data_IF_483013394885
#
_entry.id   IF_483013394885
#
_cell.length_a   1.000
_cell.length_b   1.000
_cell.length_c   1.000
_cell.angle_alpha   90.00
_cell.angle_beta   90.00
_cell.angle_gamma   90.00
#
_symmetry.space_group_name_H-M   'P 1'
#
loop_
_entity.id
_entity.type
_entity.pdbx_description
1 polymer ?
#
# COMPACT_ATOMS: atom_id res chain seq x y z
N UNK A 1 11.97 9.86 -0.58
CA UNK A 1 12.99 9.93 -2.12
C UNK A 1 13.24 8.19 -1.90
N UNK A 2 13.00 7.61 -3.19
CA UNK A 2 13.42 6.01 -3.34
C UNK A 2 14.87 5.91 -2.86
N UNK A 3 15.53 4.82 -1.54
CA UNK A 3 16.69 4.15 -1.70
C UNK A 3 17.01 3.66 -2.99
N UNK A 4 18.80 3.72 -3.21
CA UNK A 4 19.37 2.53 -4.40
C UNK A 4 18.34 1.05 -4.77
N UNK A 5 18.18 0.40 -3.20
CA UNK A 5 17.91 -0.57 -3.41
C UNK A 5 16.14 -0.75 -4.28
N UNK A 6 15.18 0.38 -3.44
CA UNK A 6 13.75 0.15 -3.76
C UNK A 6 13.98 0.91 -5.67
N UNK A 7 15.10 1.71 -6.00
CA UNK A 7 14.78 2.10 -7.63
C UNK A 7 15.40 1.14 -8.07
N UNK A 8 16.83 -0.17 -7.56
CA UNK A 8 16.80 -1.56 -8.60
C UNK A 8 15.64 -2.07 -8.24
N UNK A 9 14.79 -2.28 -7.34
CA UNK A 9 13.42 -3.11 -7.58
C UNK A 9 12.50 -2.65 -8.48
N UNK A 10 12.04 -1.53 -8.75
CA UNK A 10 11.51 -0.76 -9.05
C UNK A 10 11.93 -1.04 -10.87
N UNK A 11 13.07 -1.02 -10.89
CA UNK A 11 13.59 -1.18 -12.55
C UNK A 11 13.64 -2.44 -13.01
N UNK A 12 13.57 -3.49 -12.22
CA UNK A 12 12.98 -4.81 -12.37
C UNK A 12 11.72 -5.34 -12.78
N UNK A 13 10.89 -4.56 -12.04
CA UNK A 13 9.78 -4.53 -12.03
C UNK A 13 8.97 -3.96 -13.07
N UNK A 14 9.92 -2.60 -13.92
CA UNK A 14 9.68 -1.77 -15.10
C UNK A 14 9.59 -2.80 -16.42
N UNK A 15 11.21 -3.62 -15.88
CA UNK A 15 11.31 -4.34 -16.96
C UNK A 15 10.62 -5.92 -17.30
N UNK A 16 10.13 -6.12 -16.64
CA UNK A 16 8.99 -7.25 -16.00
C UNK A 16 7.56 -6.65 -16.72
N UNK A 17 7.84 -5.67 -16.90
CA UNK A 17 5.97 -5.15 -16.99
C UNK A 17 6.28 -4.96 -18.82
N UNK A 18 7.57 -3.96 -19.70
CA UNK A 18 8.01 -3.91 -20.62
C UNK A 18 8.22 -4.91 -21.26
N UNK A 19 7.54 -5.81 -21.95
CA UNK A 19 7.34 -7.05 -22.64
C UNK A 19 8.10 -6.63 -24.15
N UNK A 20 7.80 -5.35 -24.80
CA UNK A 20 8.30 -5.54 -25.95
C UNK A 20 9.80 -4.84 -25.97
N UNK A 21 10.02 -3.66 -24.75
CA UNK A 21 11.23 -3.47 -24.47
C UNK A 21 11.28 -2.02 -24.91
N UNK A 22 10.40 -1.34 -25.87
CA UNK A 22 10.43 -0.10 -26.24
C UNK A 22 10.77 1.28 -25.30
N UNK A 23 10.38 1.04 -23.80
CA UNK A 23 10.99 1.86 -22.71
C UNK A 23 9.57 2.29 -22.37
N UNK A 24 8.38 2.01 -22.74
CA UNK A 24 6.86 2.41 -22.09
C UNK A 24 6.38 1.46 -21.71
N UNK A 25 5.44 1.53 -20.48
CA UNK A 25 4.17 0.86 -20.80
C UNK A 25 3.18 0.98 -20.99
N UNK A 26 2.37 0.33 -21.73
CA UNK A 26 0.84 0.40 -22.63
C UNK A 26 0.31 -0.54 -22.24
N UNK A 27 -0.73 -0.40 -22.97
CA UNK A 27 -1.88 -1.68 -22.70
C UNK A 27 -1.74 -2.70 -23.20
N UNK A 28 -0.64 -3.22 -24.16
CA UNK A 28 -0.33 -3.94 -24.33
C UNK A 28 -0.16 -5.13 -23.33
N UNK A 29 1.28 -4.36 -22.85
CA UNK A 29 2.04 -4.54 -21.80
C UNK A 29 1.49 -4.87 -20.36
N UNK A 30 0.88 -3.88 -20.02
CA UNK A 30 -0.07 -4.70 -18.87
C UNK A 30 -0.91 -5.83 -19.21
N UNK A 31 -1.88 -6.06 -20.41
CA UNK A 31 -2.79 -7.10 -20.95
C UNK A 31 -1.60 -8.27 -20.31
N UNK A 32 -0.43 -8.76 -21.43
CA UNK A 32 0.49 -9.48 -21.13
C UNK A 32 1.58 -9.60 -19.51
N UNK A 33 1.54 -8.83 -18.92
CA UNK A 33 1.56 -8.50 -16.97
C UNK A 33 0.68 -9.54 -16.22
N UNK A 34 -0.69 -8.91 -16.47
CA UNK A 34 -1.60 -9.27 -15.94
C UNK A 34 -1.57 -10.87 -16.51
N UNK A 35 -1.45 -11.50 -17.94
CA UNK A 35 -2.00 -13.23 -18.49
C UNK A 35 -0.42 -13.48 -17.49
N UNK A 36 0.85 -12.76 -17.16
CA UNK A 36 1.78 -13.86 -16.60
C UNK A 36 1.72 -14.01 -14.92
N UNK A 37 1.01 -13.18 -14.19
CA UNK A 37 0.10 -13.10 -13.02
C UNK A 37 -0.74 -14.33 -13.17
N UNK A 38 -1.43 -14.95 -14.35
CA UNK A 38 -2.61 -15.69 -14.05
C UNK A 38 -3.95 -15.28 -14.72
N UNK A 39 -4.22 -13.58 -14.47
CA UNK A 39 -5.01 -13.25 -14.76
C UNK A 39 -5.55 -12.41 -16.33
N UNK A 40 -5.76 -13.47 -16.67
CA UNK A 40 -6.46 -13.91 -18.69
C UNK A 40 -7.52 -12.93 -18.57
N UNK A 41 -8.11 -12.37 -18.08
CA UNK A 41 -10.14 -11.80 -18.70
C UNK A 41 -9.88 -10.32 -17.97
N UNK A 42 -8.76 -9.32 -18.10
CA UNK A 42 -8.52 -8.27 -17.84
C UNK A 42 -9.37 -7.30 -18.84
N UNK A 43 -10.78 -6.98 -18.36
CA UNK A 43 -11.24 -6.13 -19.05
C UNK A 43 -10.00 -4.44 -20.02
N UNK A 44 -10.90 -4.33 -20.95
CA UNK A 44 -10.11 -3.65 -21.77
C UNK A 44 -10.14 -2.20 -21.30
N UNK A 45 -11.52 -1.58 -20.17
CA UNK A 45 -11.39 -0.71 -19.90
C UNK A 45 -10.70 -0.22 -18.70
N UNK A 46 -10.95 -1.84 -17.82
CA UNK A 46 -9.94 -1.46 -16.69
C UNK A 46 -8.13 -0.95 -17.26
N UNK A 47 -7.85 -1.74 -18.10
CA UNK A 47 -6.57 -1.66 -18.60
C UNK A 47 -6.57 0.06 -18.97
N UNK A 48 -7.17 0.58 -19.38
CA UNK A 48 -7.28 1.86 -20.11
C UNK A 48 -7.23 3.18 -19.24
N UNK A 49 -8.24 2.99 -17.83
CA UNK A 49 -8.18 3.48 -16.83
C UNK A 49 -7.07 3.22 -16.02
N UNK A 50 -6.06 2.43 -15.51
CA UNK A 50 -4.50 2.20 -14.95
C UNK A 50 -3.86 3.08 -16.45
N UNK A 51 -3.66 3.15 -17.62
CA UNK A 51 -2.99 4.07 -18.44
C UNK A 51 -3.28 5.90 -17.91
N UNK A 52 -4.32 5.48 -17.68
CA UNK A 52 -4.79 7.12 -17.60
C UNK A 52 -4.78 7.89 -16.45
N UNK A 53 -4.38 6.55 -15.40
CA UNK A 53 -3.75 7.58 -14.22
C UNK A 53 -2.38 8.10 -14.35
N UNK A 54 -1.51 7.78 -15.54
CA UNK A 54 -0.34 8.50 -15.62
C UNK A 54 -0.45 9.95 -16.56
N UNK A 55 0.02 11.03 -15.72
CA UNK A 55 0.06 12.44 -16.48
C UNK A 55 0.21 12.23 -17.98
N UNK A 56 0.54 11.33 -18.75
CA UNK A 56 1.36 11.02 -20.06
C UNK A 56 1.97 9.57 -20.04
N UNK A 57 2.72 9.34 -21.25
CA UNK A 57 3.11 8.09 -21.87
C UNK A 57 4.36 7.47 -20.39
N UNK A 58 3.92 6.06 -20.14
CA UNK A 58 4.64 5.72 -18.72
C UNK A 58 5.96 5.28 -18.99
N UNK A 59 6.93 6.12 -19.30
CA UNK A 59 8.35 5.56 -19.44
C UNK A 59 8.66 5.11 -17.62
N UNK A 60 10.14 4.89 -17.58
CA UNK A 60 10.48 4.49 -16.35
C UNK A 60 10.36 5.68 -15.27
N UNK A 61 10.59 7.09 -15.88
CA UNK A 61 10.57 8.32 -14.73
C UNK A 61 9.34 8.43 -14.41
N UNK A 62 8.49 8.48 -15.01
CA UNK A 62 7.08 8.58 -14.67
C UNK A 62 6.27 6.98 -13.80
N UNK A 63 6.79 6.17 -14.27
CA UNK A 63 6.45 5.08 -13.51
C UNK A 63 7.29 5.10 -11.82
N UNK A 64 8.04 5.80 -11.57
CA UNK A 64 8.75 6.08 -10.12
C UNK A 64 8.12 7.41 -9.93
N UNK A 65 7.66 7.92 -10.99
CA UNK A 65 7.12 9.34 -9.89
C UNK A 65 5.86 9.06 -9.75
N UNK A 66 5.24 8.16 -10.22
CA UNK A 66 3.36 7.65 -10.23
C UNK A 66 3.63 7.14 -8.54
N UNK A 67 4.62 6.07 -8.68
CA UNK A 67 4.88 5.18 -7.29
C UNK A 67 5.38 6.27 -6.12
N UNK A 68 6.14 7.40 -6.64
CA UNK A 68 6.73 8.19 -5.69
C UNK A 68 5.70 8.89 -4.81
N UNK A 69 4.82 9.47 -5.65
CA UNK A 69 3.38 10.01 -5.31
C UNK A 69 2.59 9.06 -4.01
N UNK A 70 2.31 7.96 -4.56
CA UNK A 70 1.59 7.13 -4.05
C UNK A 70 2.52 6.71 -2.57
N UNK A 71 3.19 6.04 -2.65
CA UNK A 71 4.15 6.35 -1.31
C UNK A 71 4.28 7.31 -0.87
N UNK A 72 4.24 8.55 -0.89
CA UNK A 72 4.83 10.07 -0.52
C UNK A 72 3.52 9.48 0.73
N UNK A 73 4.57 10.08 1.67
CA UNK A 73 3.64 10.59 3.17
C UNK A 73 3.74 8.56 4.08
N UNK A 74 4.14 7.87 3.63
CA UNK A 74 3.96 6.31 4.03
C UNK A 74 5.47 6.51 4.96
N UNK A 75 5.75 6.48 6.51
CA UNK A 75 6.85 6.06 6.97
C UNK A 75 7.05 4.29 7.18
N UNK A 76 8.25 4.24 6.97
CA UNK A 76 8.90 2.63 6.83
C UNK A 76 7.86 1.89 8.13
N UNK A 77 7.83 0.47 8.03
CA UNK A 77 6.77 -0.43 8.51
C UNK A 77 7.66 0.01 10.06
N UNK A 78 9.16 -0.72 10.02
CA UNK A 78 9.70 -0.10 11.89
C UNK A 78 9.40 1.21 12.16
N UNK A 79 9.19 2.18 11.68
CA UNK A 79 8.66 3.88 12.49
C UNK A 79 7.16 3.63 12.88
N UNK A 80 6.37 3.31 12.25
CA UNK A 80 4.88 3.09 12.36
C UNK A 80 4.70 2.00 13.68
N UNK A 81 5.58 0.78 13.74
CA UNK A 81 5.79 -0.37 14.36
C UNK A 81 5.93 0.50 15.72
N UNK A 82 7.27 1.04 15.84
CA UNK A 82 7.99 1.76 17.42
C UNK A 82 7.20 2.64 17.34
N UNK A 83 6.13 3.75 16.61
CA UNK A 83 5.10 4.68 17.17
C UNK A 83 3.94 3.47 18.10
N UNK A 84 3.86 2.57 17.39
CA UNK A 84 2.46 2.10 18.34
C UNK A 84 2.85 1.12 19.85
N UNK A 85 4.43 1.10 19.59
CA UNK A 85 5.26 0.58 20.95
C UNK A 85 4.87 1.17 22.12
N UNK A 86 4.77 2.84 22.06
CA UNK A 86 4.57 3.73 22.92
C UNK A 86 3.41 3.02 23.82
N UNK A 87 2.19 2.70 22.80
CA UNK A 87 0.85 2.22 23.52
C UNK A 87 1.05 0.90 24.42
N UNK A 88 1.89 -0.15 23.79
CA UNK A 88 2.32 -1.43 24.22
C UNK A 88 3.78 -1.34 24.95
N UNK A 89 3.89 -1.15 26.23
CA UNK A 89 4.81 -1.32 26.42
C UNK A 89 5.63 -2.52 27.14
N UNK A 90 4.26 -3.17 27.20
CA UNK A 90 4.97 -4.68 28.06
C UNK A 90 4.81 -5.42 26.49
N UNK A 91 4.84 -5.09 25.35
CA UNK A 91 5.51 -5.44 23.96
C UNK A 91 4.42 -6.81 23.35
N UNK A 92 3.26 -6.46 24.21
CA UNK A 92 2.01 -7.80 23.32
C UNK A 92 1.83 -8.13 22.19
N UNK A 93 2.49 -7.01 21.08
CA UNK A 93 2.00 -7.35 19.93
C UNK A 93 0.35 -6.59 19.86
N UNK A 94 -0.25 -5.98 20.76
CA UNK A 94 -1.80 -5.76 20.85
C UNK A 94 -1.88 -4.77 21.25
N UNK A 95 -2.86 -3.70 21.16
CA UNK A 95 -3.71 -2.92 22.21
C UNK A 95 -4.73 -2.66 21.80
N UNK A 96 -5.71 -2.39 22.96
CA UNK A 96 -7.25 -2.11 22.87
C UNK A 96 -7.83 -1.36 22.15
N UNK A 97 -9.26 -1.82 21.16
CA UNK A 97 -9.17 -0.67 20.09
C UNK A 97 -9.73 0.33 20.66
N UNK A 98 -10.49 0.39 21.83
CA UNK A 98 -11.41 1.21 22.48
C UNK A 98 -10.16 2.58 22.55
N UNK A 99 -8.63 2.06 23.19
CA UNK A 99 -7.97 3.15 23.27
C UNK A 99 -7.19 3.60 22.45
N UNK A 100 -7.02 2.73 21.41
CA UNK A 100 -6.60 3.81 20.15
C UNK A 100 -7.66 4.46 19.24
N UNK A 101 -9.31 3.89 19.43
CA UNK A 101 -10.14 4.81 18.72
C UNK A 101 -10.31 5.97 19.79
N UNK A 102 -9.92 6.15 21.54
CA UNK A 102 -9.80 7.12 22.06
C UNK A 102 -8.96 8.32 21.22
N UNK A 103 -7.50 7.71 20.99
CA UNK A 103 -6.25 8.69 21.02
C UNK A 103 -6.62 9.05 19.37
N UNK A 104 -6.94 8.25 18.33
CA UNK A 104 -7.14 8.56 17.00
C UNK A 104 -8.19 9.79 17.14
N UNK A 105 -9.00 9.95 17.78
CA UNK A 105 -9.91 10.90 17.81
C UNK A 105 -9.92 12.21 18.89
N UNK A 106 -9.06 12.09 19.75
CA UNK A 106 -8.74 13.33 20.52
C UNK A 106 -7.39 13.79 20.28
N UNK A 107 -6.05 13.15 20.11
CA UNK A 107 -4.99 13.70 19.47
C UNK A 107 -4.67 14.24 18.24
N UNK A 108 -3.41 14.92 17.85
CA UNK A 108 -2.97 15.07 16.86
C UNK A 108 -4.21 15.76 15.85
N UNK A 109 -3.68 15.11 14.48
CA UNK A 109 -4.99 14.97 13.32
C UNK A 109 -5.93 14.46 13.88
N UNK A 110 -7.48 14.87 13.94
CA UNK A 110 -7.94 13.88 14.61
C UNK A 110 -8.87 13.20 13.57
N UNK A 111 -9.57 11.70 13.41
CA UNK A 111 -10.16 10.69 12.63
C UNK A 111 -11.29 11.37 13.08
N UNK A 112 -12.33 11.47 11.99
CA UNK A 112 -13.94 11.30 12.25
C UNK A 112 -14.41 9.98 12.59
N UNK A 113 -15.30 9.89 12.97
CA UNK A 113 -16.12 8.26 13.63
C UNK A 113 -16.01 7.21 12.57
N UNK A 114 -16.46 8.51 11.23
CA UNK A 114 -16.33 7.08 9.87
C UNK A 114 -15.41 6.75 9.41
N UNK A 115 -14.09 7.33 9.72
CA UNK A 115 -12.81 7.19 9.65
C UNK A 115 -12.09 5.91 10.36
N UNK A 116 -12.87 6.03 11.36
CA UNK A 116 -12.25 4.84 12.58
C UNK A 116 -13.28 3.62 12.33
N UNK A 117 -14.60 3.99 11.94
CA UNK A 117 -15.37 2.64 11.70
C UNK A 117 -14.97 1.93 10.28
N UNK A 118 -14.56 2.66 9.56
CA UNK A 118 -13.35 2.23 8.11
C UNK A 118 -12.19 1.47 8.43
N UNK A 119 -11.51 2.08 9.11
CA UNK A 119 -10.29 1.56 9.81
C UNK A 119 -10.95 -0.35 10.61
N UNK A 120 -11.35 -0.26 11.64
CA UNK A 120 -12.17 -1.59 12.09
C UNK A 120 -12.68 -2.44 11.46
N UNK A 121 -13.10 -1.67 10.35
CA UNK A 121 -14.01 -2.61 8.96
C UNK A 121 -12.81 -3.41 8.68
N UNK A 122 -12.11 -3.03 8.50
CA UNK A 122 -10.82 -3.44 7.42
C UNK A 122 -10.19 -4.09 8.75
N UNK A 123 -9.72 -3.50 9.94
CA UNK A 123 -8.93 -4.57 10.96
C UNK A 123 -9.88 -4.73 12.05
N UNK A 124 -10.53 -6.11 11.79
CA UNK A 124 -11.47 -6.00 13.06
C UNK A 124 -10.63 -6.42 14.48
N UNK A 125 -11.14 -5.69 15.13
CA UNK A 125 -10.22 -6.26 17.00
C UNK A 125 -10.95 -7.76 17.05
N UNK A 126 -10.03 -8.09 17.68
CA UNK A 126 -10.52 -9.81 18.17
C UNK A 126 -11.23 -10.07 19.10
N UNK A 127 -11.82 -11.23 19.67
CA UNK A 127 -12.47 -11.02 20.50
C UNK A 127 -12.26 -10.81 21.94
N UNK A 128 -11.53 -10.47 22.10
CA UNK A 128 -11.02 -9.64 23.51
C UNK A 128 -11.04 -8.46 23.43
N UNK A 129 -11.20 -7.49 21.95
CA UNK A 129 -11.26 -6.34 21.48
C UNK A 129 -10.26 -5.81 21.56
N UNK A 130 -9.01 -6.34 21.05
CA UNK A 130 -7.36 -6.36 20.75
C UNK A 130 -7.23 -6.33 19.56
N UNK A 131 -6.75 -5.00 18.84
CA UNK A 131 -5.99 -4.66 17.79
C UNK A 131 -4.91 -4.77 17.52
N UNK A 132 -4.42 -6.30 16.54
CA UNK A 132 -3.22 -6.80 16.33
C UNK A 132 -2.72 -5.47 15.56
N UNK A 133 -0.99 -4.60 15.76
CA UNK A 133 -1.26 -3.71 15.24
C UNK A 133 0.15 -4.26 14.80
N UNK A 134 0.17 -4.82 14.93
CA UNK A 134 1.73 -5.18 14.20
C UNK A 134 0.99 -5.87 12.43
N UNK A 135 -0.04 -6.47 12.36
CA UNK A 135 -0.73 -6.87 11.42
C UNK A 135 -1.19 -5.77 10.57
N UNK A 136 -1.65 -4.62 11.45
CA UNK A 136 -1.99 -3.40 10.91
C UNK A 136 -1.06 -2.53 9.81
N UNK A 137 0.11 -2.97 10.58
CA UNK A 137 1.26 -1.93 9.88
C UNK A 137 2.01 -2.67 8.66
N UNK A 138 2.29 -4.10 9.05
CA UNK A 138 2.44 -4.68 7.98
C UNK A 138 1.83 -4.57 6.52
N UNK A 139 0.33 -4.38 6.69
CA UNK A 139 -0.94 -4.51 5.68
C UNK A 139 -0.85 -3.07 5.02
N UNK A 140 -0.29 -1.84 5.80
CA UNK A 140 -0.68 -0.61 5.11
C UNK A 140 0.65 -0.22 4.33
N UNK A 141 1.88 -1.03 4.58
CA UNK A 141 3.46 -0.96 4.19
C UNK A 141 3.11 -1.81 2.92
N UNK A 142 2.57 -3.48 3.38
CA UNK A 142 2.95 -3.99 2.05
C UNK A 142 1.72 -4.17 1.20
N UNK A 143 0.59 -3.96 1.56
CA UNK A 143 -0.65 -4.90 1.08
C UNK A 143 -1.17 -6.07 1.73
N UNK A 144 -2.35 -6.66 1.13
CA UNK A 144 -3.00 -7.58 1.92
C UNK A 144 -2.72 -8.93 1.26
N UNK A 145 -1.93 -9.48 1.87
CA UNK A 145 -2.07 -11.05 1.40
C UNK A 145 -2.98 -11.65 1.86
N UNK A 146 -3.70 -11.61 0.42
CA UNK A 146 -4.51 -12.85 -0.13
C UNK A 146 -3.87 -13.97 -0.36
N UNK A 147 -4.14 -14.27 0.36
CA UNK A 147 -4.48 -16.18 0.89
C UNK A 147 -5.43 -16.71 0.02
#
# INVERSE_FOLDING_TARGET
MFDQTQIQEFKEAFTIMDQNRDGFIDKADLRDTFAALGRLNVKNEELEDMVKEAPGPINFTVFLTMFGEKLKGTDPEETILNAFKIFDPEGKGHIKADYIKEMLMTQADRFSKEEVSQMFAAFPPDVSGNLDYKNLCYVITHGEEKD
#
